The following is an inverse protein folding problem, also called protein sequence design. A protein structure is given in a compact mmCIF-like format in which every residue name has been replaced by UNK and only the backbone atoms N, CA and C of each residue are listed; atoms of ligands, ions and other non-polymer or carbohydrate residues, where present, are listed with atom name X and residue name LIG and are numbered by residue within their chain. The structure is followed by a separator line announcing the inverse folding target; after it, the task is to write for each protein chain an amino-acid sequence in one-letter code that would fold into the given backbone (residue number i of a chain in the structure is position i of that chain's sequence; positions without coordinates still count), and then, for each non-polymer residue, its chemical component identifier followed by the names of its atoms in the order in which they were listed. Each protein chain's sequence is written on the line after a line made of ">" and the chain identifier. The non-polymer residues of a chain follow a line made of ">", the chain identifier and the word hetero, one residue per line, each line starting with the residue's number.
data_IF_333198132402
#
_entry.id   IF_333198132402
#
_cell.length_a   1.000
_cell.length_b   1.000
_cell.length_c   1.000
_cell.angle_alpha   90.00
_cell.angle_beta   90.00
_cell.angle_gamma   90.00
#
_symmetry.space_group_name_H-M   'P 1'
#
loop_
_entity.id
_entity.type
_entity.pdbx_description
1 polymer ?
#
# COMPACT_ATOMS: atom_id res chain seq x y z
N UNK A 1 -15.91 17.78 14.83
CA UNK A 1 -14.90 16.84 15.09
C UNK A 1 -14.61 16.64 13.30
N UNK A 2 -13.71 17.10 12.56
CA UNK A 2 -13.57 16.92 11.25
C UNK A 2 -12.08 16.31 11.00
N UNK A 3 -11.03 16.36 11.92
CA UNK A 3 -9.68 16.26 11.33
C UNK A 3 -9.74 14.66 11.58
N UNK A 4 -10.54 13.55 11.40
CA UNK A 4 -10.28 12.39 10.80
C UNK A 4 -10.36 12.28 9.24
N UNK A 5 -11.25 12.91 8.70
CA UNK A 5 -11.19 13.00 7.20
C UNK A 5 -9.77 13.45 6.19
N UNK A 6 -9.19 14.51 6.62
CA UNK A 6 -8.52 15.37 5.81
C UNK A 6 -6.60 14.36 6.23
N UNK A 7 -6.50 14.11 7.48
CA UNK A 7 -5.73 13.20 7.87
C UNK A 7 -5.71 11.68 7.02
N UNK A 8 -6.18 11.75 6.96
CA UNK A 8 -6.50 10.11 5.89
C UNK A 8 -6.47 10.08 4.43
N UNK A 9 -7.12 11.41 4.19
CA UNK A 9 -7.25 11.82 3.16
C UNK A 9 -5.53 12.13 2.27
N UNK A 10 -4.88 13.16 3.15
CA UNK A 10 -3.77 12.97 2.62
C UNK A 10 -2.51 11.86 2.94
N UNK A 11 -2.85 11.41 4.03
CA UNK A 11 -2.02 9.52 3.65
C UNK A 11 -2.63 8.96 2.77
N UNK A 12 -3.68 8.49 2.27
CA UNK A 12 -4.50 7.48 1.14
C UNK A 12 -3.52 8.46 -0.12
N UNK A 13 -3.96 9.64 -0.68
CA UNK A 13 -2.77 10.49 -1.92
C UNK A 13 -1.26 9.88 -1.72
N UNK A 14 -0.58 9.81 -0.50
CA UNK A 14 0.72 9.55 -0.38
C UNK A 14 0.82 8.47 -0.67
N UNK A 15 0.18 6.92 -0.13
CA UNK A 15 0.30 5.57 -0.28
C UNK A 15 -0.04 5.69 -1.67
N UNK A 16 -1.20 6.05 -2.73
CA UNK A 16 -1.49 5.95 -3.64
C UNK A 16 -0.03 6.22 -4.49
N UNK A 17 0.50 7.71 -4.58
CA UNK A 17 1.77 7.42 -5.15
C UNK A 17 2.79 6.45 -4.94
N UNK A 18 3.15 5.91 -3.41
CA UNK A 18 3.89 4.94 -3.27
C UNK A 18 3.67 3.62 -3.93
N UNK A 19 2.45 3.37 -3.86
CA UNK A 19 1.79 1.88 -4.65
C UNK A 19 1.74 2.01 -5.79
N UNK A 20 1.55 3.07 -6.67
CA UNK A 20 1.77 3.43 -7.82
C UNK A 20 3.28 3.10 -8.78
N UNK A 21 4.22 3.65 -7.66
CA UNK A 21 5.76 3.40 -8.19
C UNK A 21 6.18 2.34 -8.11
N UNK A 22 5.13 1.40 -6.93
CA UNK A 22 5.89 -0.02 -6.23
C UNK A 22 5.01 -0.90 -7.67
N UNK A 23 4.36 -0.32 -8.22
CA UNK A 23 3.46 -1.07 -9.55
C UNK A 23 4.03 -1.27 -10.81
N UNK A 24 4.63 0.12 -10.75
CA UNK A 24 5.27 0.51 -11.98
C UNK A 24 5.95 -0.90 -12.44
N UNK A 25 6.02 -1.82 -13.72
CA UNK A 25 7.09 -2.30 -14.44
C UNK A 25 6.50 -3.64 -13.76
N UNK A 26 5.10 -4.32 -12.95
CA UNK A 26 4.74 -5.61 -12.33
C UNK A 26 4.14 -6.05 -13.04
N UNK A 27 3.73 -6.94 -13.34
CA UNK A 27 2.42 -7.55 -14.24
C UNK A 27 1.22 -8.03 -13.50
N UNK A 28 0.39 -7.67 -14.43
CA UNK A 28 -1.10 -6.88 -13.91
C UNK A 28 -1.21 -8.35 -12.82
N UNK A 29 -2.37 -8.74 -12.35
CA UNK A 29 -2.43 -9.53 -11.11
C UNK A 29 -3.65 -11.10 -12.85
N UNK A 30 -2.60 -11.97 -12.77
CA UNK A 30 -3.01 -12.65 -13.81
C UNK A 30 -4.61 -13.49 -13.76
N UNK A 31 -5.31 -12.97 -12.75
CA UNK A 31 -6.50 -13.45 -12.42
C UNK A 31 -7.62 -12.33 -12.74
N UNK A 32 -6.79 -11.28 -13.23
CA UNK A 32 -7.82 -10.39 -13.52
C UNK A 32 -8.51 -10.40 -15.08
N UNK A 33 -9.46 -10.29 -15.76
CA UNK A 33 -9.84 -10.06 -16.67
C UNK A 33 -9.19 -9.07 -17.32
N UNK A 34 -8.83 -7.64 -16.91
CA UNK A 34 -8.21 -6.56 -17.62
C UNK A 34 -6.69 -6.32 -17.58
N UNK A 35 -6.23 -6.08 -18.89
CA UNK A 35 -4.76 -6.51 -18.83
C UNK A 35 -4.26 -5.06 -18.11
N UNK A 36 -4.78 -4.40 -17.88
CA UNK A 36 -4.32 -2.53 -17.08
C UNK A 36 -4.85 -3.08 -15.65
N UNK A 37 -5.15 -4.49 -15.31
CA UNK A 37 -5.58 -4.82 -13.68
C UNK A 37 -4.35 -4.32 -12.97
N UNK A 38 -4.39 -3.73 -11.29
CA UNK A 38 -3.57 -3.56 -10.63
C UNK A 38 -2.99 -4.53 -10.49
N UNK A 39 -1.59 -5.12 -10.09
CA UNK A 39 -0.58 -6.16 -9.94
C UNK A 39 -1.57 -7.05 -8.75
N UNK A 40 -1.01 -7.71 -8.21
CA UNK A 40 -1.57 -8.77 -6.63
C UNK A 40 -0.83 -8.09 -5.78
N UNK A 41 -1.69 -7.61 -4.86
CA UNK A 41 -1.49 -7.40 -3.49
C UNK A 41 -1.39 -6.21 -3.33
N UNK A 42 -1.59 -5.27 -4.36
CA UNK A 42 -1.79 -3.56 -4.90
C UNK A 42 -2.96 -2.97 -3.76
N UNK A 43 -3.63 -3.61 -3.87
CA UNK A 43 -4.96 -3.07 -2.43
C UNK A 43 -4.71 -3.53 -1.00
N UNK A 44 -3.88 -4.54 -1.08
CA UNK A 44 -3.89 -4.90 0.34
C UNK A 44 -2.71 -3.99 1.02
N UNK A 45 -1.22 -3.49 -0.19
CA UNK A 45 0.11 -3.14 0.04
C UNK A 45 -0.88 -1.39 0.51
N UNK A 46 -1.50 -1.17 -0.47
CA UNK A 46 -2.63 0.43 -0.03
C UNK A 46 -3.32 0.37 1.39
N UNK A 47 -3.90 -0.67 1.46
CA UNK A 47 -4.66 -0.31 2.67
C UNK A 47 -3.70 -0.76 4.26
N UNK A 48 -2.94 -1.47 4.12
CA UNK A 48 -1.86 -2.06 5.04
C UNK A 48 -1.18 -0.61 5.68
N UNK A 49 -0.13 0.12 4.35
CA UNK A 49 0.26 1.20 4.69
C UNK A 49 -0.41 2.18 4.63
N UNK A 50 -1.61 2.37 4.54
CA UNK A 50 -2.51 3.32 5.41
C UNK A 50 -3.04 3.81 6.44
N UNK A 51 -3.01 2.50 6.84
CA UNK A 51 -3.41 2.32 8.25
C UNK A 51 -2.08 2.14 9.08
N UNK A 52 -1.26 1.67 8.68
CA UNK A 52 -0.06 1.96 9.62
C UNK A 52 0.37 3.43 9.59
N UNK A 53 0.39 4.50 8.53
CA UNK A 53 0.85 5.92 8.56
C UNK A 53 -0.76 6.28 9.76
N UNK A 54 -1.45 5.97 9.82
CA UNK A 54 -2.55 6.58 10.44
C UNK A 54 -2.27 6.36 11.97
N UNK A 55 -1.64 5.22 12.51
CA UNK A 55 -1.58 4.67 13.80
C UNK A 55 -0.28 5.33 14.14
N UNK A 56 0.85 5.35 13.05
CA UNK A 56 1.88 5.34 13.52
C UNK A 56 2.71 7.46 13.32
N UNK A 57 1.95 7.42 12.89
CA UNK A 57 2.54 8.96 12.03
C UNK A 57 4.00 8.81 11.51
N UNK A 58 4.25 7.67 11.20
CA UNK A 58 5.87 7.76 10.46
C UNK A 58 5.77 6.24 9.34
N UNK A 59 6.84 6.84 8.29
CA UNK A 59 7.25 5.52 7.64
C UNK A 59 7.50 3.84 8.68
N UNK A 60 7.36 2.79 8.06
CA UNK A 60 7.74 1.59 8.27
C UNK A 60 8.97 1.47 7.46
N UNK A 61 9.46 0.78 8.79
CA UNK A 61 11.14 0.33 8.13
C UNK A 61 11.04 -0.87 8.31
N UNK A 62 12.31 -1.77 7.73
CA UNK A 62 12.73 -3.19 7.32
C UNK A 62 11.41 -3.90 6.65
N UNK A 63 11.70 -5.27 6.34
CA UNK A 63 10.99 -5.91 6.53
C UNK A 63 9.50 -6.29 6.60
N UNK A 64 8.15 -6.20 6.33
CA UNK A 64 7.02 -6.48 6.97
C UNK A 64 6.21 -7.36 5.91
N UNK A 65 5.45 -8.39 6.02
CA UNK A 65 4.91 -9.14 5.70
C UNK A 65 3.22 -8.86 5.71
N UNK A 66 3.01 -9.01 4.81
CA UNK A 66 1.13 -8.30 3.93
C UNK A 66 0.69 -9.66 4.68
N UNK A 67 -0.22 -9.01 4.94
CA UNK A 67 -1.30 -10.36 5.88
C UNK A 67 -1.67 -11.12 4.42
N UNK A 68 -2.40 -12.22 4.50
CA UNK A 68 -3.17 -12.72 3.83
C UNK A 68 -3.93 -12.22 3.64
N UNK A 69 -4.78 -12.39 2.23
CA UNK A 69 -6.26 -11.72 1.58
C UNK A 69 -6.82 -12.83 1.02
N UNK A 70 -7.58 -11.70 0.02
CA UNK A 70 -9.03 -12.70 -0.59
C UNK A 70 -8.71 -11.98 -2.06
N UNK A 71 -8.56 -12.59 -3.29
CA UNK A 71 -9.37 -11.55 -4.41
C UNK A 71 -10.95 -11.72 -4.40
N UNK A 72 -11.02 -10.99 -5.74
CA UNK A 72 -12.57 -10.97 -5.94
C UNK A 72 -13.44 -11.97 -6.16
N UNK A 73 -12.71 -13.16 -6.26
CA UNK A 73 -13.19 -14.78 -6.74
C UNK A 73 -13.54 -14.92 -5.24
N UNK A 74 -13.08 -14.40 -3.89
CA UNK A 74 -12.69 -14.73 -2.69
C UNK A 74 -11.94 -16.20 -2.49
N UNK A 75 -11.06 -16.58 -3.30
CA UNK A 75 -9.84 -17.51 -3.22
C UNK A 75 -8.49 -16.89 -2.63
N UNK A 76 -7.94 -17.91 -1.72
CA UNK A 76 -6.99 -16.87 -0.56
C UNK A 76 -5.39 -16.59 -1.50
N UNK A 77 -5.32 -15.49 -0.99
CA UNK A 77 -3.98 -15.04 -1.46
C UNK A 77 -2.95 -14.42 -0.54
N UNK A 78 -1.67 -15.31 -1.42
CA UNK A 78 -0.43 -15.54 0.36
C UNK A 78 -0.12 -13.74 0.91
N UNK A 79 0.35 -14.25 1.93
CA UNK A 79 1.18 -13.16 2.70
C UNK A 79 2.32 -13.29 1.54
N UNK A 80 2.81 -11.74 1.90
CA UNK A 80 4.28 -11.47 0.65
C UNK A 80 5.10 -10.26 1.39
N UNK A 81 6.13 -10.51 1.29
CA UNK A 81 7.21 -9.87 2.07
C UNK A 81 7.12 -8.24 1.48
N UNK A 82 7.23 -7.13 2.07
CA UNK A 82 7.56 -5.90 1.47
C UNK A 82 8.67 -5.60 2.28
N UNK A 83 9.92 -4.65 1.62
CA UNK A 83 11.04 -4.18 1.70
C UNK A 83 10.60 -2.65 2.40
N UNK A 84 10.40 -2.17 3.05
CA UNK A 84 9.86 -0.92 3.61
C UNK A 84 10.75 0.17 2.88
N UNK A 85 12.10 -0.14 3.41
CA UNK A 85 13.82 0.53 3.41
C UNK A 85 13.72 1.06 1.69
N UNK A 86 13.69 -0.32 1.13
CA UNK A 86 14.19 -0.16 -0.13
C UNK A 86 12.84 0.35 -0.96
N UNK A 87 11.35 0.25 -0.72
CA UNK A 87 10.13 0.80 -1.73
C UNK A 87 10.48 2.77 -0.94
N UNK A 88 10.26 2.78 0.05
CA UNK A 88 10.31 4.32 0.65
C UNK A 88 11.37 5.14 0.47
N UNK A 89 12.64 4.49 0.34
CA UNK A 89 14.20 4.85 0.21
C UNK A 89 14.84 6.00 0.95
N UNK A 90 14.99 7.43 0.72
CA UNK A 90 14.84 8.43 1.17
C UNK A 90 13.79 9.48 1.46
N UNK A 91 13.13 8.99 1.23
CA UNK A 91 11.76 9.81 0.91
C UNK A 91 11.25 10.23 2.34
N UNK A 92 11.37 12.11 2.26
CA UNK A 92 10.72 12.67 4.24
C UNK A 92 9.33 12.23 4.23
N UNK A 93 8.82 12.07 5.10
CA UNK A 93 7.94 11.39 6.05
C UNK A 93 7.09 12.56 6.16
N UNK A 94 5.69 13.01 5.57
CA UNK A 94 5.12 14.59 5.25
C UNK A 94 5.06 14.79 6.82
N UNK A 95 5.18 16.19 7.22
CA UNK A 95 5.29 16.33 8.64
C UNK A 95 3.65 16.56 8.86
N UNK A 96 3.24 16.24 9.51
CA UNK A 96 1.87 16.89 10.43
C UNK A 96 2.13 18.72 10.75
N UNK A 97 1.90 18.94 9.99
CA UNK A 97 1.52 20.66 10.35
C UNK A 97 0.54 20.67 9.73
#
# INVERSE_FOLDING_TARGET
>A
MECGNEREARYRALVEGIVEEWAAGKPPNPRAADPNAKPSGYWRLTGWLTNYLLRHDEFPRGVHPMPEGRDSEGRLEPSFPVDFDRLLGERPFPASR
#
